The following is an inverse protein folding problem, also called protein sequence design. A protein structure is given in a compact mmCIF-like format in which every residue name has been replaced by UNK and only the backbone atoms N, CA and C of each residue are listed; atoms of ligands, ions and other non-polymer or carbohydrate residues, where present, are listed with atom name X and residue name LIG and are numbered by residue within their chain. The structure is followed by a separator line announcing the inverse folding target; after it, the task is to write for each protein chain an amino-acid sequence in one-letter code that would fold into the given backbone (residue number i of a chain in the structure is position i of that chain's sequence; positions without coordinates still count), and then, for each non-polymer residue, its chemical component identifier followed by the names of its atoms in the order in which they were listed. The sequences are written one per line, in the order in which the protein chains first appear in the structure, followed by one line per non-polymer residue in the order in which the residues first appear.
data_IF_803175502863
#
_entry.id   IF_803175502863
#
_cell.length_a   1.000
_cell.length_b   1.000
_cell.length_c   1.000
_cell.angle_alpha   90.00
_cell.angle_beta   90.00
_cell.angle_gamma   90.00
#
_symmetry.space_group_name_H-M   'P 1'
#
loop_
_entity.id
_entity.type
_entity.pdbx_description
1 polymer ?
#
# COMPACT_ATOMS: atom_id res chain seq x y z
N UNK A 1 2.49 -4.38 -11.19
CA UNK A 1 1.97 -3.73 -9.86
C UNK A 1 0.99 -3.84 -10.01
N UNK A 2 0.35 -4.11 -8.06
CA UNK A 2 -0.89 -3.44 -7.31
C UNK A 2 -0.43 -2.22 -6.92
N UNK A 3 -1.81 -1.34 -7.20
CA UNK A 3 -2.22 -0.29 -6.45
C UNK A 3 -3.15 -0.47 -5.07
N UNK A 4 -2.23 0.06 -4.06
CA UNK A 4 -2.83 0.58 -2.83
C UNK A 4 -3.36 1.87 -2.78
N UNK A 5 -4.33 2.22 -2.23
CA UNK A 5 -4.53 3.58 -1.63
C UNK A 5 -3.81 4.05 0.00
N UNK A 6 -3.25 5.10 0.33
CA UNK A 6 -3.25 5.27 1.62
C UNK A 6 -3.60 6.35 2.57
N UNK A 7 -5.16 5.68 2.86
CA UNK A 7 -5.87 6.40 3.49
C UNK A 7 -6.60 5.67 4.20
N UNK A 8 -7.36 6.58 5.22
CA UNK A 8 -8.67 6.19 6.10
C UNK A 8 -9.98 6.82 5.59
N UNK A 9 -9.52 7.87 4.97
CA UNK A 9 -11.05 8.45 4.14
C UNK A 9 -11.69 7.36 3.23
N UNK A 10 -13.21 7.24 3.66
CA UNK A 10 -13.89 6.27 3.03
C UNK A 10 -14.87 7.02 1.62
N UNK A 11 -14.62 8.19 1.76
CA UNK A 11 -15.22 8.84 0.51
C UNK A 11 -14.32 8.53 -0.40
N UNK A 12 -13.14 9.30 -0.23
CA UNK A 12 -12.00 9.20 -0.90
C UNK A 12 -11.43 8.13 -1.70
N UNK A 13 -11.75 6.87 -0.68
CA UNK A 13 -11.34 5.31 -1.26
C UNK A 13 -12.66 4.90 -2.21
N UNK A 14 -14.17 5.13 -1.91
CA UNK A 14 -15.32 5.25 -2.31
C UNK A 14 -15.29 5.48 -3.74
N UNK A 15 -14.35 6.73 -4.20
CA UNK A 15 -14.01 7.21 -5.84
C UNK A 15 -13.37 6.96 -6.56
N UNK A 16 -12.31 6.13 -5.76
CA UNK A 16 -10.87 6.19 -6.20
C UNK A 16 -11.25 4.56 -6.70
N UNK A 17 -12.11 3.25 -5.56
CA UNK A 17 -12.54 2.26 -5.51
C UNK A 17 -13.27 2.47 -6.95
N UNK A 18 -14.19 2.88 -7.59
CA UNK A 18 -14.67 3.21 -8.46
C UNK A 18 -14.34 3.71 -10.29
N UNK A 19 -13.23 3.67 -10.56
CA UNK A 19 -12.19 3.73 -11.23
C UNK A 19 -11.56 2.28 -11.61
N UNK A 20 -12.12 0.77 -10.71
CA UNK A 20 -11.85 -0.07 -10.89
C UNK A 20 -10.14 -0.24 -11.07
N UNK A 21 -9.38 0.50 -10.50
CA UNK A 21 -8.03 0.33 -10.55
C UNK A 21 -7.07 0.31 -9.36
N UNK A 22 -8.24 0.31 -8.05
CA UNK A 22 -8.08 -0.11 -6.68
C UNK A 22 -7.77 -1.41 -6.24
N UNK A 23 -6.41 -1.99 -6.24
CA UNK A 23 -6.48 -3.36 -5.49
C UNK A 23 -6.24 -3.73 -3.70
N UNK A 24 -6.08 -2.67 -3.24
CA UNK A 24 -6.45 -2.62 -1.71
C UNK A 24 -5.77 -1.11 -1.12
N UNK A 25 -5.77 -1.34 0.33
CA UNK A 25 -6.17 -0.30 1.15
C UNK A 25 -5.40 -0.48 1.90
N UNK A 26 -3.99 0.64 2.47
CA UNK A 26 -3.04 0.84 3.60
C UNK A 26 -3.59 1.94 4.76
N UNK A 27 -3.99 1.43 6.01
CA UNK A 27 -4.03 2.47 6.89
C UNK A 27 -3.16 2.58 7.62
N UNK A 28 -2.53 3.66 8.68
CA UNK A 28 -2.00 3.79 10.00
C UNK A 28 -2.58 4.23 10.75
N UNK A 29 -2.20 4.21 12.35
CA UNK A 29 -2.19 5.37 13.37
C UNK A 29 -2.42 6.91 12.98
N UNK A 30 -2.00 7.60 12.47
CA UNK A 30 -2.06 8.68 12.11
C UNK A 30 -3.55 8.96 10.98
N UNK A 31 -3.60 8.38 10.21
CA UNK A 31 -4.69 8.34 9.32
C UNK A 31 -5.68 7.95 9.67
N UNK A 32 -6.21 6.83 10.28
CA UNK A 32 -7.08 7.13 11.49
C UNK A 32 -7.74 7.70 12.55
N UNK A 33 -6.41 8.71 12.96
CA UNK A 33 -6.64 9.83 13.96
C UNK A 33 -7.20 11.01 12.97
N UNK A 34 -6.82 11.26 11.91
CA UNK A 34 -7.20 12.28 11.10
C UNK A 34 -8.55 12.04 10.52
N UNK A 35 -9.42 10.41 10.44
CA UNK A 35 -10.62 10.68 10.40
C UNK A 35 -11.37 10.51 11.27
N UNK A 36 -11.01 11.16 12.25
CA UNK A 36 -11.79 10.96 13.57
C UNK A 36 -12.76 10.26 14.19
N UNK A 37 -12.71 9.23 13.39
CA UNK A 37 -13.64 7.78 13.41
C UNK A 37 -12.37 6.66 14.53
N UNK A 38 -14.08 6.15 14.92
CA UNK A 38 -12.97 4.19 16.12
C UNK A 38 -12.72 3.69 14.57
N UNK A 39 -11.64 3.18 14.99
CA UNK A 39 -10.74 2.24 14.20
C UNK A 39 -11.02 1.12 13.35
N UNK A 40 -12.21 0.02 14.29
CA UNK A 40 -12.90 -1.04 13.78
C UNK A 40 -13.69 -0.60 13.03
N UNK A 41 -14.75 0.50 12.77
CA UNK A 41 -15.70 0.69 12.06
C UNK A 41 -15.37 1.17 11.11
N UNK A 42 -13.92 1.76 11.07
CA UNK A 42 -13.33 2.52 9.64
C UNK A 42 -12.77 1.18 8.94
N UNK A 43 -12.16 0.44 9.67
CA UNK A 43 -11.24 -0.78 8.40
C UNK A 43 -12.75 -1.40 8.31
N UNK A 44 -13.84 -1.95 9.20
CA UNK A 44 -14.62 -2.62 8.88
C UNK A 44 -15.88 -2.28 7.36
N UNK A 45 -15.69 -1.25 7.18
CA UNK A 45 -16.30 -0.32 6.01
C UNK A 45 -15.71 -0.37 5.12
N UNK A 46 -14.45 0.30 4.90
CA UNK A 46 -13.33 0.03 3.99
C UNK A 46 -13.27 -1.39 3.17
N UNK A 47 -13.22 -2.45 4.14
CA UNK A 47 -13.17 -4.10 3.76
C UNK A 47 -14.63 -4.73 3.30
N UNK A 48 -15.80 -3.56 3.47
CA UNK A 48 -16.83 -3.91 2.74
C UNK A 48 -16.55 -3.46 1.02
N UNK A 49 -15.68 -2.24 0.94
CA UNK A 49 -15.69 -1.67 -0.39
C UNK A 49 -14.63 -2.28 -1.23
N UNK A 50 -13.61 -2.48 -0.76
CA UNK A 50 -12.18 -3.25 -1.15
C UNK A 50 -12.51 -4.23 -1.11
N UNK A 51 -12.52 -4.94 -2.42
CA UNK A 51 -11.95 -6.89 -2.11
C UNK A 51 -10.36 -7.14 -1.69
N UNK A 52 -9.99 -6.30 -2.12
CA UNK A 52 -8.40 -6.92 -2.04
C UNK A 52 -8.02 -6.50 -0.74
N UNK A 53 -6.55 -7.09 -0.43
CA UNK A 53 -6.06 -6.47 0.94
C UNK A 53 -6.27 -5.10 1.68
N UNK A 54 -6.69 -5.09 3.06
CA UNK A 54 -6.73 -3.91 3.84
C UNK A 54 -6.06 -3.99 4.87
N UNK A 55 -4.81 -3.01 4.86
CA UNK A 55 -4.19 -2.88 6.24
C UNK A 55 -4.01 -2.46 7.34
N UNK A 56 -4.64 -2.89 8.49
CA UNK A 56 -4.98 -2.51 9.66
C UNK A 56 -3.84 -2.50 10.95
N UNK A 57 -3.08 -1.89 11.51
CA UNK A 57 -1.97 -1.73 12.15
C UNK A 57 -2.68 -1.61 13.63
N UNK A 58 -2.00 -2.34 14.31
CA UNK A 58 -1.77 -2.89 15.44
C UNK A 58 -1.23 -1.62 16.61
N UNK A 59 -1.47 -1.61 17.74
CA UNK A 59 -0.57 -0.32 18.26
C UNK A 59 0.17 -0.71 19.55
N UNK A 60 0.24 -2.23 19.93
CA UNK A 60 1.30 -2.86 20.85
C UNK A 60 2.16 -2.90 20.46
N UNK A 61 3.42 -2.93 21.25
CA UNK A 61 4.72 -2.78 21.15
C UNK A 61 5.57 -4.38 21.27
N UNK A 62 4.58 -5.33 22.13
CA UNK A 62 5.03 -6.13 23.27
C UNK A 62 4.36 -7.38 22.26
N UNK A 63 5.09 -8.51 22.03
CA UNK A 63 4.54 -9.66 21.29
C UNK A 63 3.07 -9.79 21.33
N UNK A 64 3.14 -10.94 22.79
CA UNK A 64 1.77 -11.09 23.50
C UNK A 64 0.72 -10.30 23.16
N UNK A 65 0.33 -9.57 22.97
CA UNK A 65 -0.28 -7.98 23.25
C UNK A 65 -0.86 -7.66 21.78
N UNK A 66 0.54 -7.77 20.97
CA UNK A 66 0.15 -7.50 19.60
C UNK A 66 -0.74 -8.48 18.69
N UNK A 67 -0.20 -9.79 19.30
CA UNK A 67 -0.83 -11.09 18.76
C UNK A 67 -2.32 -11.10 19.04
N UNK A 68 -2.84 -10.34 19.94
CA UNK A 68 -4.18 -10.29 20.95
C UNK A 68 -4.86 -9.11 19.83
N UNK A 69 -4.19 -8.25 19.39
CA UNK A 69 -4.48 -7.64 18.65
C UNK A 69 -4.75 -7.60 16.95
N UNK A 70 -3.92 -7.67 16.69
CA UNK A 70 -3.96 -8.59 15.09
C UNK A 70 -4.97 -9.61 15.05
N UNK A 71 -5.33 -10.73 15.77
CA UNK A 71 -6.17 -11.48 16.07
C UNK A 71 -7.86 -10.86 15.86
N UNK A 72 -7.79 -9.93 16.88
CA UNK A 72 -9.42 -9.02 16.88
C UNK A 72 -9.21 -8.63 15.44
N UNK A 73 -8.30 -7.87 15.37
CA UNK A 73 -8.44 -6.83 13.60
C UNK A 73 -8.95 -8.12 12.65
N UNK A 74 -8.04 -8.82 12.25
CA UNK A 74 -8.54 -10.29 11.29
C UNK A 74 -9.76 -11.01 11.53
N UNK A 75 -10.13 -10.47 12.54
CA UNK A 75 -11.56 -11.18 12.83
C UNK A 75 -12.68 -10.11 11.92
N UNK A 76 -12.45 -9.30 11.78
CA UNK A 76 -13.52 -7.98 11.20
C UNK A 76 -13.77 -8.55 9.97
N UNK A 77 -12.79 -8.57 9.16
CA UNK A 77 -12.78 -9.35 7.53
C UNK A 77 -11.97 -10.16 6.85
N UNK A 78 -12.07 -10.94 5.94
CA UNK A 78 -11.25 -12.08 5.65
C UNK A 78 -10.06 -11.27 4.39
N UNK A 79 -10.62 -10.09 4.37
CA UNK A 79 -9.17 -8.96 3.33
C UNK A 79 -8.53 -8.54 4.42
N UNK A 80 -8.70 -8.81 5.90
CA UNK A 80 -7.55 -7.57 6.97
C UNK A 80 -6.56 -8.24 6.72
N UNK A 81 -5.51 -7.17 6.23
CA UNK A 81 -3.98 -7.57 6.28
C UNK A 81 -3.37 -6.55 7.50
N UNK A 82 -3.44 -7.66 8.95
CA UNK A 82 -2.48 -7.43 10.27
C UNK A 82 -1.36 -6.79 9.74
N UNK A 83 -1.19 -4.99 10.40
CA UNK A 83 -0.25 -4.71 10.23
C UNK A 83 0.18 -4.20 11.05
N UNK A 84 2.23 -4.73 11.39
CA UNK A 84 2.94 -4.60 12.39
C UNK A 84 4.29 -3.99 12.31
N UNK A 85 5.03 -3.55 13.35
CA UNK A 85 5.99 -2.67 13.32
C UNK A 85 7.33 -4.09 13.09
N UNK A 86 8.44 -3.34 12.15
CA UNK A 86 9.67 -4.59 11.71
C UNK A 86 10.37 -4.33 12.97
N UNK A 87 9.97 -5.04 14.41
CA UNK A 87 10.55 -5.14 15.86
C UNK A 87 10.87 -6.53 15.45
N UNK A 88 11.59 -6.44 16.64
CA UNK A 88 11.73 -8.78 17.15
C UNK A 88 10.36 -9.31 17.22
N UNK A 89 9.85 -8.40 18.22
CA UNK A 89 8.41 -9.12 18.46
C UNK A 89 7.32 -8.42 17.47
N UNK A 90 7.78 -7.45 16.65
CA UNK A 90 6.38 -7.86 15.45
C UNK A 90 6.97 -8.78 14.65
N UNK A 91 7.98 -9.04 14.57
CA UNK A 91 8.06 -10.52 13.45
C UNK A 91 8.04 -11.50 14.36
N UNK A 92 7.99 -11.69 15.66
CA UNK A 92 7.22 -12.82 15.96
C UNK A 92 5.82 -13.37 16.15
N UNK A 93 5.12 -11.86 15.72
CA UNK A 93 3.72 -11.72 15.44
C UNK A 93 3.64 -11.99 13.99
N UNK A 94 4.20 -11.41 13.47
CA UNK A 94 4.29 -12.08 11.86
C UNK A 94 4.38 -13.39 11.96
N UNK A 95 5.02 -14.02 12.12
CA UNK A 95 5.10 -15.27 11.91
C UNK A 95 4.20 -16.26 12.89
N UNK A 96 3.70 -16.16 13.93
CA UNK A 96 2.28 -16.42 14.50
C UNK A 96 1.01 -15.91 13.80
N UNK A 97 0.71 -15.11 13.45
CA UNK A 97 -0.75 -15.00 12.50
C UNK A 97 -0.62 -15.71 11.07
N UNK A 98 1.15 -15.50 10.15
CA UNK A 98 1.04 -16.39 9.37
C UNK A 98 0.84 -17.37 9.24
N UNK A 99 1.15 -18.50 10.44
CA UNK A 99 1.08 -19.79 10.77
C UNK A 99 -0.52 -20.02 11.23
N UNK A 100 -1.45 -19.12 11.80
CA UNK A 100 -2.70 -19.16 11.41
C UNK A 100 -3.67 -18.71 10.42
N UNK A 101 -3.44 -18.97 8.87
CA UNK A 101 -3.28 -17.96 7.48
C UNK A 101 -3.56 -16.82 7.14
N UNK A 102 -3.41 -15.91 8.61
CA UNK A 102 -3.65 -14.48 8.58
C UNK A 102 -2.54 -13.44 7.72
N UNK A 103 -2.98 -13.14 7.01
CA UNK A 103 -1.89 -11.65 6.14
C UNK A 103 -1.61 -10.60 7.21
N UNK A 104 -0.48 -10.24 6.57
CA UNK A 104 0.40 -9.70 7.30
C UNK A 104 1.41 -8.80 6.47
N UNK A 105 0.99 -7.23 7.04
CA UNK A 105 2.16 -6.37 6.53
C UNK A 105 3.03 -6.13 7.80
N UNK A 106 4.13 -6.19 7.39
CA UNK A 106 5.58 -5.50 8.15
C UNK A 106 5.89 -4.76 7.40
N UNK A 107 5.85 -3.56 8.49
CA UNK A 107 6.09 -1.78 8.69
C UNK A 107 7.22 -1.61 8.86
N UNK A 108 7.59 -0.28 8.75
CA UNK A 108 8.87 0.49 9.26
C UNK A 108 9.95 0.08 8.68
N UNK A 109 10.40 -0.41 7.65
CA UNK A 109 11.43 -1.18 6.88
C UNK A 109 12.29 0.74 6.46
N UNK A 110 13.18 -0.01 6.50
CA UNK A 110 14.11 1.45 6.28
C UNK A 110 16.11 0.93 5.85
N UNK A 111 15.82 -1.21 5.70
CA UNK A 111 17.08 -1.66 5.05
C UNK A 111 16.61 -2.24 4.33
N UNK A 112 17.54 -3.32 3.69
CA UNK A 112 17.35 -4.45 2.84
C UNK A 112 17.04 -5.85 3.93
N UNK A 113 18.71 -5.45 4.77
CA UNK A 113 18.34 -6.67 5.95
C UNK A 113 17.00 -6.73 6.66
N UNK A 114 16.69 -5.55 7.08
CA UNK A 114 15.09 -5.50 7.80
C UNK A 114 14.18 -6.30 6.54
N UNK A 115 14.43 -5.93 5.53
CA UNK A 115 13.00 -6.61 4.84
C UNK A 115 14.02 -8.29 4.24
N UNK A 116 14.59 -8.61 4.42
CA UNK A 116 15.05 -9.60 4.24
C UNK A 116 14.75 -10.71 5.47
N UNK A 117 14.33 -10.27 7.07
CA UNK A 117 14.37 -10.61 8.22
C UNK A 117 12.56 -10.61 8.05
N UNK A 118 11.99 -9.82 7.33
CA UNK A 118 10.19 -9.79 7.02
C UNK A 118 9.95 -11.21 6.23
N UNK A 119 10.84 -11.19 5.23
CA UNK A 119 10.72 -12.02 4.08
C UNK A 119 10.72 -13.38 4.99
N UNK A 120 12.11 -13.76 6.08
CA UNK A 120 12.23 -14.77 7.42
C UNK A 120 10.72 -15.18 7.75
N UNK A 121 10.09 -14.42 8.46
CA UNK A 121 9.04 -14.29 8.84
C UNK A 121 7.68 -14.64 7.88
N UNK A 122 8.06 -15.04 6.96
CA UNK A 122 7.08 -15.28 5.73
C UNK A 122 5.54 -13.90 5.93
N UNK A 123 6.25 -12.79 6.08
CA UNK A 123 5.31 -11.71 5.48
C UNK A 123 4.37 -11.76 4.10
N UNK A 124 3.38 -11.20 4.32
CA UNK A 124 2.40 -11.53 3.53
C UNK A 124 3.56 -9.52 2.49
N UNK A 125 3.17 -8.74 3.15
CA UNK A 125 3.57 -8.08 2.77
C UNK A 125 5.10 -7.21 3.50
N UNK A 126 5.75 -6.77 2.81
CA UNK A 126 6.76 -5.62 3.41
C UNK A 126 6.47 -4.44 3.06
N UNK A 127 6.97 -3.51 4.30
CA UNK A 127 6.41 -2.11 3.62
C UNK A 127 7.46 -1.30 3.87
N UNK A 128 8.53 -0.77 2.51
CA UNK A 128 10.05 -0.12 2.57
C UNK A 128 9.18 1.57 2.22
N UNK A 129 9.55 2.51 3.44
CA UNK A 129 9.48 4.11 3.46
C UNK A 129 10.36 4.94 2.21
N UNK A 130 10.23 4.90 1.38
CA UNK A 130 10.83 5.74 0.30
C UNK A 130 10.71 7.03 0.85
N UNK A 131 9.95 7.71 1.26
CA UNK A 131 9.70 9.63 1.10
C UNK A 131 10.49 9.54 2.66
N UNK A 132 10.20 8.69 3.79
CA UNK A 132 11.30 9.05 4.21
C UNK A 132 12.59 8.85 4.90
N UNK A 133 13.08 8.45 3.44
CA UNK A 133 14.15 7.94 3.92
C UNK A 133 14.69 9.19 2.75
N UNK A 134 14.16 9.74 1.45
CA UNK A 134 14.36 10.85 0.90
C UNK A 134 14.50 11.93 2.07
N UNK A 135 13.41 12.65 3.00
CA UNK A 135 13.44 13.22 4.02
C UNK A 135 14.59 13.21 4.74
N UNK A 136 15.48 12.18 5.00
CA UNK A 136 16.87 12.12 5.77
C UNK A 136 18.11 12.41 4.59
N UNK A 137 17.69 12.81 3.36
CA UNK A 137 18.72 13.38 2.26
C UNK A 137 19.68 11.81 1.32
N UNK A 138 18.28 10.65 2.02
CA UNK A 138 18.78 9.49 0.77
C UNK A 138 18.15 9.08 -0.13
N UNK A 139 18.36 8.35 -0.86
CA UNK A 139 17.91 7.87 -2.23
C UNK A 139 16.38 6.32 -1.33
N UNK A 140 15.44 6.42 -1.16
CA UNK A 140 14.54 6.04 -0.89
C UNK A 140 13.71 4.57 -1.73
N UNK A 141 14.14 5.48 -2.92
CA UNK A 141 14.01 4.25 -3.93
C UNK A 141 15.17 3.11 -4.41
N UNK A 142 16.18 3.24 -3.95
CA UNK A 142 17.60 2.92 -4.12
C UNK A 142 17.93 1.12 -3.17
N UNK A 143 16.83 2.11 -1.74
CA UNK A 143 16.22 0.48 -1.40
C UNK A 143 15.46 -0.41 -1.81
N UNK A 144 14.48 0.08 -2.56
CA UNK A 144 13.38 -1.33 -3.18
C UNK A 144 14.41 -2.05 -4.05
N UNK A 145 15.41 -0.82 -4.66
CA UNK A 145 16.61 -1.76 -5.84
C UNK A 145 17.12 -3.25 -5.14
N UNK A 146 17.83 -2.63 -3.82
CA UNK A 146 18.22 -4.10 -3.17
C UNK A 146 17.39 -4.74 -2.84
N UNK A 147 16.31 -4.48 -2.15
CA UNK A 147 15.27 -5.34 -1.74
C UNK A 147 14.75 -6.49 -2.70
N UNK A 148 14.41 -5.54 -3.75
CA UNK A 148 13.56 -6.61 -5.39
C UNK A 148 15.04 -6.78 -5.78
N UNK A 149 16.16 -7.46 -5.69
CA UNK A 149 17.99 -7.94 -6.29
C UNK A 149 17.68 -8.94 -4.87
N UNK A 150 17.76 -8.63 -3.80
CA UNK A 150 18.17 -9.86 -3.00
C UNK A 150 16.53 -10.98 -3.30
N UNK A 151 15.60 -10.44 -3.69
CA UNK A 151 14.32 -11.72 -3.46
C UNK A 151 13.79 -12.29 -4.96
N UNK A 152 14.59 -11.62 -5.54
CA UNK A 152 14.72 -12.10 -6.84
C UNK A 152 15.66 -13.56 -6.98
N UNK A 153 16.86 -13.58 -5.95
CA UNK A 153 17.24 -14.63 -5.80
C UNK A 153 16.78 -15.61 -4.78
N UNK A 154 15.96 -15.66 -4.15
CA UNK A 154 15.09 -16.72 -3.34
C UNK A 154 14.24 -16.88 -3.88
N UNK A 155 13.53 -17.45 -4.49
CA UNK A 155 12.29 -18.10 -5.29
C UNK A 155 11.10 -18.17 -4.67
N UNK A 156 11.63 -18.85 -3.59
CA UNK A 156 10.86 -19.47 -2.47
C UNK A 156 10.01 -17.90 -1.09
N UNK A 157 10.75 -17.41 -1.32
CA UNK A 157 10.48 -16.33 -0.76
C UNK A 157 8.65 -15.78 -1.89
N UNK A 158 8.00 -14.96 -0.80
CA UNK A 158 6.04 -14.63 -1.34
C UNK A 158 6.00 -13.48 -0.94
N UNK A 159 7.05 -12.89 0.08
CA UNK A 159 6.46 -11.93 0.77
C UNK A 159 6.54 -10.64 -0.29
N UNK A 160 5.21 -9.87 -0.49
CA UNK A 160 5.82 -8.85 -1.54
C UNK A 160 6.15 -7.83 -1.01
N UNK A 161 6.91 -7.00 -1.73
CA UNK A 161 7.69 -5.34 -1.80
C UNK A 161 6.43 -4.78 -1.74
N UNK A 162 5.63 -3.83 -0.83
CA UNK A 162 4.63 -2.89 -0.73
C UNK A 162 5.43 -1.75 -0.77
N UNK A 163 5.78 -0.87 -1.53
CA UNK A 163 6.51 0.47 -1.66
C UNK A 163 5.70 1.34 -1.18
N UNK A 164 6.10 2.15 0.52
CA UNK A 164 5.04 3.17 1.06
C UNK A 164 6.02 4.24 1.48
N UNK A 165 5.09 5.21 1.54
CA UNK A 165 5.79 6.41 2.22
C UNK A 165 5.78 7.53 0.57
N UNK A 166 4.83 7.07 -0.53
CA UNK A 166 5.20 7.65 -1.22
C UNK A 166 4.63 8.85 -1.68
N UNK A 167 6.06 9.91 -2.24
CA UNK A 167 5.40 11.79 -2.07
C UNK A 167 5.03 12.08 -3.50
N UNK A 168 5.48 11.37 -4.68
CA UNK A 168 5.07 11.78 -6.14
C UNK A 168 5.11 10.65 -7.15
N UNK A 169 4.31 10.87 -8.52
CA UNK A 169 4.71 10.06 -9.38
C UNK A 169 5.48 9.41 -9.64
N UNK A 170 6.85 9.95 -10.30
CA UNK A 170 8.03 9.29 -9.89
C UNK A 170 8.19 8.01 -8.97
N UNK A 171 8.37 8.37 -7.86
CA UNK A 171 8.38 6.96 -7.03
C UNK A 171 7.58 6.00 -7.86
N UNK A 172 6.18 6.03 -8.15
CA UNK A 172 5.62 4.90 -8.37
C UNK A 172 6.05 4.50 -10.07
N UNK A 173 6.68 5.33 -10.83
CA UNK A 173 7.42 4.50 -12.31
C UNK A 173 8.47 3.88 -11.78
N UNK A 174 9.28 4.76 -11.06
CA UNK A 174 10.26 4.22 -10.46
C UNK A 174 10.45 2.55 -9.82
N UNK A 175 9.11 2.54 -9.26
CA UNK A 175 9.12 1.29 -8.17
C UNK A 175 8.63 0.04 -8.97
N UNK A 176 7.64 0.92 -10.21
CA UNK A 176 7.48 0.14 -11.61
C UNK A 176 8.17 -0.71 -12.39
N UNK A 177 9.59 -0.11 -12.62
CA UNK A 177 10.42 -0.42 -13.20
C UNK A 177 11.54 -1.60 -12.89
N UNK A 178 11.29 -1.15 -11.31
CA UNK A 178 12.27 -2.07 -10.47
C UNK A 178 11.18 -3.35 -10.41
N UNK A 179 10.33 -3.39 -10.55
CA UNK A 179 9.36 -5.08 -10.53
C UNK A 179 8.76 -5.13 -9.38
N UNK A 180 8.57 -3.81 -8.28
CA UNK A 180 8.06 -4.39 -7.16
C UNK A 180 6.64 -4.35 -7.39
N UNK A 181 6.18 -4.90 -6.19
CA UNK A 181 4.82 -6.31 -6.38
C UNK A 181 3.71 -4.59 -5.98
N UNK A 182 3.61 -4.13 -5.18
CA UNK A 182 2.85 -3.20 -4.51
C UNK A 182 3.28 -1.37 -4.32
N UNK A 183 2.72 -0.81 -4.77
CA UNK A 183 2.18 0.95 -4.47
C UNK A 183 1.06 1.15 -3.71
N UNK A 184 1.55 1.51 -2.47
CA UNK A 184 0.67 2.43 -1.69
C UNK A 184 0.55 3.63 -1.81
N UNK A 185 -0.14 4.68 -2.57
CA UNK A 185 -0.26 5.90 -2.62
C UNK A 185 -0.95 6.59 -2.00
N UNK A 186 -0.69 7.68 -1.59
CA UNK A 186 -1.64 8.66 -1.25
C UNK A 186 -3.10 9.13 -2.49
N UNK A 187 -3.86 9.41 -1.99
CA UNK A 187 -4.95 9.80 -2.96
C UNK A 187 -5.24 10.80 -4.22
N UNK A 188 -3.98 11.86 -3.58
CA UNK A 188 -3.97 13.08 -4.36
C UNK A 188 -2.73 12.76 -5.56
N UNK A 189 -1.90 11.52 -5.08
CA UNK A 189 -1.04 11.37 -5.70
C UNK A 189 -1.40 10.10 -6.97
N UNK A 190 -2.01 9.58 -6.23
CA UNK A 190 -2.66 8.73 -7.39
C UNK A 190 -3.52 9.53 -8.79
N UNK A 191 -3.71 10.56 -7.97
CA UNK A 191 -4.71 11.37 -9.19
C UNK A 191 -3.88 12.05 -10.00
N UNK A 192 -2.98 12.56 -9.87
CA UNK A 192 -1.76 12.73 -10.03
C UNK A 192 -1.03 12.01 -11.58
N UNK A 193 -0.81 10.76 -11.52
CA UNK A 193 -1.04 10.02 -12.78
C UNK A 193 -1.77 9.79 -13.74
N UNK A 194 -2.71 10.32 -13.47
CA UNK A 194 -3.80 11.01 -14.95
C UNK A 194 -3.10 11.79 -15.78
N UNK A 195 -3.06 13.23 -15.02
CA UNK A 195 -2.36 14.42 -15.54
C UNK A 195 -1.33 14.08 -16.42
N UNK A 196 -1.38 14.94 -17.45
CA UNK A 196 -0.24 14.69 -18.81
C UNK A 196 -0.74 15.83 -19.28
N UNK A 197 0.06 17.06 -19.87
CA UNK A 197 -0.38 18.46 -20.95
C UNK A 197 -0.50 17.84 -21.99
N UNK A 198 -0.10 16.86 -22.53
CA UNK A 198 -0.37 16.43 -24.13
C UNK A 198 -1.76 15.55 -24.06
N UNK A 199 -1.89 14.84 -23.19
CA UNK A 199 -3.31 14.41 -22.65
C UNK A 199 -4.19 15.53 -22.77
N UNK A 200 -4.01 16.29 -22.37
CA UNK A 200 -5.61 17.33 -21.99
C UNK A 200 -5.58 18.44 -23.35
N UNK A 201 -4.42 18.76 -24.04
CA UNK A 201 -4.08 19.05 -25.48
C UNK A 201 -4.88 18.65 -27.08
N UNK A 202 -4.27 17.20 -26.70
CA UNK A 202 -5.04 16.02 -27.18
C UNK A 202 -6.35 15.82 -26.98
N UNK A 203 -6.67 15.34 -26.54
CA UNK A 203 -8.53 15.85 -26.13
C UNK A 203 -9.35 17.14 -26.91
N UNK A 204 -8.89 18.19 -26.26
CA UNK A 204 -9.65 19.40 -26.64
C UNK A 204 -9.40 19.48 -28.20
N UNK A 205 -8.16 18.87 -28.86
CA UNK A 205 -7.98 18.93 -30.18
C UNK A 205 -8.84 17.93 -30.70
N UNK A 206 -9.33 16.95 -30.27
CA UNK A 206 -10.46 15.68 -30.96
C UNK A 206 -11.53 16.08 -31.03
N UNK A 207 -11.85 16.72 -29.92
CA UNK A 207 -13.41 17.38 -29.48
C UNK A 207 -13.18 18.86 -30.72
N UNK A 208 -12.89 19.55 -30.59
CA UNK A 208 -12.64 20.74 -31.34
C UNK A 208 -12.36 19.78 -32.73
N UNK A 209 -12.12 19.15 -33.51
CA UNK A 209 -12.54 18.58 -35.17
C UNK A 209 -13.21 17.71 -35.41
N UNK A 210 -14.31 16.79 -34.15
CA UNK A 210 -15.13 16.48 -34.31
C UNK A 210 -16.26 16.93 -33.93
N UNK A 211 -16.36 18.15 -33.29
CA UNK A 211 -17.14 19.26 -33.49
C UNK A 211 -17.52 19.74 -34.97
N UNK A 212 -16.44 20.08 -35.80
CA UNK A 212 -16.51 20.40 -36.98
C UNK A 212 -16.84 19.29 -37.80
N UNK A 213 -17.65 17.81 -38.07
CA UNK A 213 -17.84 17.00 -38.87
C UNK A 213 -19.75 17.10 -37.99
N UNK A 214 -20.17 17.74 -37.29
CA UNK A 214 -21.77 18.00 -37.29
C UNK A 214 -22.15 16.45 -36.91
N UNK A 215 -21.06 15.19 -36.31
CA UNK A 215 -21.87 13.83 -36.08
C UNK A 215 -22.00 14.09 -35.03
N UNK A 216 -23.47 13.01 -34.03
CA UNK A 216 -23.16 12.44 -33.41
C UNK A 216 -22.85 11.06 -33.13
N UNK A 217 -22.87 10.36 -31.48
CA UNK A 217 -22.85 8.94 -32.24
C UNK A 217 -23.96 8.77 -31.15
N UNK A 218 -25.25 9.39 -30.47
CA UNK A 218 -26.03 9.30 -29.64
C UNK A 218 -27.15 9.92 -30.33
#
# INVERSE_FOLDING_TARGET
MKFFVDTADVAEIKDLAASGLLDGVTTNPSLIMKSGRPLLEVIKEICAIVPGPVSAETVSTDHKTMLEEGRKLAKIAKNVAVKVPLTPDGLKTCKALRSEGIMVNVTLCFSAAQALLAAKADATFISPFIGRIDDNGHDGVQLIAEIMTIYRQYPHFKTEVLCASIRHSQHVVQCAKLGAHVATVPPNVLRSLFKHVLTDNGLKAFLDDWKKTGQSIL
#
